data_IF_072583117904
#
_entry.id   IF_072583117904
#
_cell.length_a   1.000
_cell.length_b   1.000
_cell.length_c   1.000
_cell.angle_alpha   90.00
_cell.angle_beta   90.00
_cell.angle_gamma   90.00
#
_symmetry.space_group_name_H-M   'P 1'
#
loop_
_entity.id
_entity.type
_entity.pdbx_description
1 polymer ?
#
# COMPACT_ATOMS: atom_id res chain seq x y z
N UNK A 1 -52.61 -38.69 -6.08
CA UNK A 1 -50.95 -38.64 -6.15
C UNK A 1 -50.79 -37.28 -6.80
N UNK A 2 -50.22 -36.33 -6.01
CA UNK A 2 -49.84 -35.01 -7.08
C UNK A 2 -48.00 -35.13 -6.39
N UNK A 3 -47.93 -34.85 -8.44
CA UNK A 3 -46.45 -35.03 -8.75
C UNK A 3 -45.76 -33.81 -8.35
N UNK A 4 -44.60 -33.93 -7.31
CA UNK A 4 -43.67 -32.67 -7.14
C UNK A 4 -42.90 -32.32 -8.56
N UNK A 5 -42.59 -31.48 -9.29
CA UNK A 5 -41.90 -30.36 -9.69
C UNK A 5 -40.74 -29.97 -8.85
N UNK A 6 -39.74 -30.96 -9.51
CA UNK A 6 -38.28 -30.36 -8.96
C UNK A 6 -37.58 -29.53 -9.99
N UNK A 7 -37.82 -28.27 -8.97
CA UNK A 7 -36.92 -27.06 -9.07
C UNK A 7 -35.60 -27.25 -9.23
N UNK A 8 -35.21 -27.45 -10.58
CA UNK A 8 -33.41 -27.50 -10.47
C UNK A 8 -33.22 -26.05 -10.05
N UNK A 9 -32.42 -25.56 -9.28
CA UNK A 9 -31.89 -24.44 -8.93
C UNK A 9 -30.12 -24.28 -9.79
N UNK A 10 -30.22 -23.85 -11.11
CA UNK A 10 -28.82 -24.36 -11.34
C UNK A 10 -28.11 -22.69 -10.54
N UNK A 11 -27.75 -23.02 -9.54
CA UNK A 11 -26.29 -22.04 -9.00
C UNK A 11 -25.28 -22.38 -9.42
N UNK A 12 -24.97 -21.81 -10.93
CA UNK A 12 -23.89 -21.65 -11.23
C UNK A 12 -22.67 -20.21 -10.37
N UNK A 13 -22.21 -20.87 -9.69
CA UNK A 13 -20.93 -20.25 -8.68
C UNK A 13 -20.24 -19.34 -9.85
N UNK A 14 -20.18 -18.20 -10.15
CA UNK A 14 -19.31 -17.35 -10.85
C UNK A 14 -18.18 -17.73 -10.19
N UNK A 15 -16.84 -18.25 -11.43
CA UNK A 15 -15.77 -18.02 -10.80
C UNK A 15 -15.08 -17.04 -10.27
N UNK A 16 -14.14 -17.01 -8.82
CA UNK A 16 -13.42 -16.22 -8.98
C UNK A 16 -12.77 -15.66 -9.71
N UNK A 17 -12.42 -14.24 -9.75
CA UNK A 17 -11.43 -14.13 -11.24
C UNK A 17 -10.74 -12.92 -10.29
N UNK A 18 -9.14 -13.19 -10.44
CA UNK A 18 -8.11 -12.38 -10.03
C UNK A 18 -8.09 -10.99 -10.82
N UNK A 19 -8.33 -9.97 -10.33
CA UNK A 19 -7.37 -8.72 -11.03
C UNK A 19 -6.21 -8.42 -10.17
N UNK A 20 -5.63 -8.01 -11.11
CA UNK A 20 -4.06 -6.97 -10.97
C UNK A 20 -4.19 -5.45 -11.21
N UNK A 21 -4.33 -5.03 -10.08
CA UNK A 21 -3.75 -3.55 -10.28
C UNK A 21 -1.91 -3.75 -10.41
N UNK A 22 -1.28 -2.92 -11.12
CA UNK A 22 -0.07 -2.83 -10.99
C UNK A 22 0.27 -1.75 -9.68
N UNK A 23 1.53 -2.15 -9.06
CA UNK A 23 2.11 -1.34 -8.07
C UNK A 23 2.10 0.25 -8.42
N UNK A 24 2.35 0.87 -7.44
CA UNK A 24 2.28 2.24 -7.44
C UNK A 24 3.64 3.04 -6.41
N UNK A 25 3.86 2.14 -5.74
CA UNK A 25 4.77 2.65 -4.81
C UNK A 25 5.84 1.64 -4.19
N UNK A 26 7.17 2.28 -4.80
CA UNK A 26 8.64 1.23 -4.98
C UNK A 26 9.09 1.46 -3.06
N UNK A 27 8.72 0.01 -2.71
CA UNK A 27 9.53 0.27 -1.54
C UNK A 27 10.68 -0.48 -1.34
N UNK A 28 11.48 -0.01 -0.35
CA UNK A 28 13.38 -0.86 -0.21
C UNK A 28 13.07 -0.87 1.21
N UNK A 29 13.55 -2.56 1.67
CA UNK A 29 13.79 -2.74 2.42
C UNK A 29 14.97 -2.94 2.28
N UNK A 30 15.93 -2.36 3.50
CA UNK A 30 17.87 -2.44 3.39
C UNK A 30 18.03 -2.80 5.08
N UNK A 31 18.91 -3.76 5.57
CA UNK A 31 19.18 -4.00 6.86
C UNK A 31 20.23 -3.02 7.02
N UNK A 32 19.98 -2.32 8.20
CA UNK A 32 20.86 -1.40 8.77
C UNK A 32 21.82 -2.65 9.31
N UNK A 33 22.99 -3.01 9.56
CA UNK A 33 23.76 -3.89 10.04
C UNK A 33 24.89 -3.17 11.36
N UNK A 34 24.69 -2.17 11.16
CA UNK A 34 25.37 -1.63 12.73
C UNK A 34 24.46 -1.69 13.64
N UNK A 35 23.48 -0.70 13.54
CA UNK A 35 22.43 -0.49 14.42
C UNK A 35 21.25 -1.95 14.85
N UNK A 36 21.26 -2.67 13.46
CA UNK A 36 20.44 -3.46 13.81
C UNK A 36 19.16 -3.83 13.31
N UNK A 37 18.94 -2.51 12.45
CA UNK A 37 17.81 -2.09 12.27
C UNK A 37 17.28 -2.21 10.62
N UNK A 38 15.87 -2.74 9.97
CA UNK A 38 15.37 -2.54 8.71
C UNK A 38 15.21 -1.06 8.52
N UNK A 39 15.85 -0.36 7.67
CA UNK A 39 15.34 0.92 6.68
C UNK A 39 14.38 0.20 5.89
N UNK A 40 13.14 1.16 5.98
CA UNK A 40 11.77 0.80 5.00
C UNK A 40 11.85 2.31 4.23
N UNK A 41 11.83 2.46 3.16
CA UNK A 41 11.66 3.86 2.29
C UNK A 41 10.94 3.52 1.30
N UNK A 42 9.95 4.46 1.10
CA UNK A 42 8.88 4.61 -0.15
C UNK A 42 9.82 5.79 -0.87
N UNK A 43 9.70 5.52 -2.28
CA UNK A 43 10.87 6.28 -3.13
C UNK A 43 10.07 7.36 -3.85
N UNK A 44 8.29 7.08 -3.99
CA UNK A 44 7.69 8.04 -4.67
C UNK A 44 7.14 9.05 -3.63
N UNK A 45 7.17 8.99 -2.23
CA UNK A 45 6.68 10.04 -1.17
C UNK A 45 7.54 10.32 -0.28
N UNK A 46 9.24 9.82 -1.04
CA UNK A 46 10.55 9.84 0.25
C UNK A 46 10.15 10.14 1.23
N UNK A 47 9.33 8.84 2.15
CA UNK A 47 9.56 8.50 3.27
C UNK A 47 10.32 7.72 3.55
N UNK A 48 10.85 7.21 4.94
CA UNK A 48 11.65 6.23 5.32
C UNK A 48 11.30 6.14 7.09
N UNK A 49 11.50 5.00 7.30
CA UNK A 49 11.33 4.68 8.84
C UNK A 49 12.21 3.41 9.25
N UNK A 50 12.47 3.45 10.48
CA UNK A 50 13.52 2.40 10.56
C UNK A 50 12.98 1.53 11.80
N UNK A 51 12.47 0.07 12.07
CA UNK A 51 12.31 -0.86 12.54
C UNK A 51 13.29 -1.74 13.13
N UNK A 52 12.90 -2.70 13.83
CA UNK A 52 13.71 -3.62 14.43
C UNK A 52 13.68 -5.40 13.46
N UNK A 53 12.56 -4.83 12.63
CA UNK A 53 12.58 -5.95 11.76
C UNK A 53 12.10 -5.71 10.29
N UNK A 54 11.80 -6.90 9.24
CA UNK A 54 11.11 -6.01 7.95
C UNK A 54 9.57 -6.21 8.20
N UNK A 55 8.87 -6.73 8.66
CA UNK A 55 7.32 -7.12 9.36
C UNK A 55 7.54 -5.15 9.63
N UNK A 56 7.76 -5.08 11.35
CA UNK A 56 7.55 -3.66 11.79
C UNK A 56 8.05 -2.97 10.48
N UNK A 57 8.92 -2.47 10.19
CA UNK A 57 9.51 -1.72 9.03
C UNK A 57 8.43 -1.36 7.94
N UNK A 58 7.71 -2.28 7.59
CA UNK A 58 7.03 -2.40 6.42
C UNK A 58 5.41 -1.66 6.76
N UNK A 59 5.32 -2.39 8.18
CA UNK A 59 3.68 -1.68 8.56
C UNK A 59 3.80 -0.36 9.40
N UNK A 60 4.87 -0.05 9.69
CA UNK A 60 5.31 1.58 9.92
C UNK A 60 5.37 2.55 9.09
N UNK A 61 5.76 2.15 7.67
CA UNK A 61 6.07 2.72 6.36
C UNK A 61 4.80 2.58 6.08
N UNK A 62 3.61 1.66 5.92
CA UNK A 62 2.11 1.50 5.74
C UNK A 62 1.22 2.69 6.67
N UNK A 63 2.09 2.83 7.99
CA UNK A 63 1.28 3.77 8.32
C UNK A 63 1.50 5.44 8.37
N UNK A 64 2.78 5.84 7.88
CA UNK A 64 3.18 6.37 8.14
C UNK A 64 2.76 7.19 6.66
N UNK A 65 2.55 6.48 5.29
CA UNK A 65 1.82 6.55 4.04
C UNK A 65 0.34 6.99 4.41
N UNK A 66 -0.07 6.32 5.05
CA UNK A 66 -1.50 6.48 5.21
C UNK A 66 -2.17 8.15 6.14
N UNK A 67 -1.07 8.47 6.89
CA UNK A 67 -0.93 9.38 8.13
C UNK A 67 -0.61 10.41 7.01
N UNK A 68 0.63 10.40 6.04
CA UNK A 68 0.83 11.10 5.15
C UNK A 68 -0.43 11.85 3.93
N UNK A 69 -0.80 10.47 3.85
CA UNK A 69 -2.11 10.99 2.50
C UNK A 69 -3.54 11.41 3.04
N UNK A 70 -3.62 11.41 4.42
CA UNK A 70 -4.32 12.24 5.47
C UNK A 70 -4.04 13.37 5.41
N UNK A 71 -3.19 13.70 5.60
CA UNK A 71 -2.55 15.38 6.13
C UNK A 71 -2.54 15.99 5.00
N UNK A 72 -2.03 15.39 3.67
CA UNK A 72 -1.69 15.82 2.83
C UNK A 72 -3.57 16.62 1.66
N UNK A 73 -4.60 15.57 1.85
CA UNK A 73 -5.94 15.82 1.81
C UNK A 73 -6.08 16.79 2.42
N UNK A 74 -5.78 17.27 3.87
CA UNK A 74 -6.56 17.85 4.93
C UNK A 74 -6.00 19.59 5.15
N UNK A 75 -4.79 19.39 4.21
CA UNK A 75 -4.19 20.70 4.05
C UNK A 75 -3.35 20.65 2.99
N UNK A 76 -4.45 20.72 1.96
CA UNK A 76 -3.79 20.11 0.26
C UNK A 76 -3.52 21.43 -0.26
N UNK A 77 -3.73 22.74 0.29
CA UNK A 77 -2.98 24.03 0.00
C UNK A 77 -1.66 24.38 0.41
N UNK A 78 -1.30 23.88 1.47
CA UNK A 78 0.03 23.93 2.09
C UNK A 78 0.61 22.74 1.09
N UNK A 79 0.41 21.60 0.66
CA UNK A 79 1.60 20.55 0.27
C UNK A 79 1.78 20.40 -1.25
N UNK A 80 0.17 20.95 -1.72
CA UNK A 80 0.47 21.16 -3.17
C UNK A 80 1.34 21.86 -3.91
N UNK A 81 1.76 23.09 -2.97
CA UNK A 81 2.45 24.15 -3.24
C UNK A 81 3.85 24.22 -2.63
N UNK A 82 4.04 23.06 -1.96
CA UNK A 82 5.37 22.81 -1.48
C UNK A 82 6.30 22.41 -2.62
N UNK A 83 7.40 22.61 -2.14
CA UNK A 83 8.44 22.15 -3.38
C UNK A 83 8.74 20.77 -2.74
N UNK A 84 8.70 20.13 -4.46
CA UNK A 84 8.50 18.70 -4.64
C UNK A 84 7.89 17.76 -3.96
N UNK A 85 6.68 18.39 -3.48
CA UNK A 85 5.40 17.45 -3.35
C UNK A 85 4.35 17.82 -3.54
N UNK A 86 3.86 18.74 -4.79
CA UNK A 86 2.86 18.49 -5.70
C UNK A 86 2.48 16.64 -6.50
N UNK A 87 3.85 16.80 -6.57
CA UNK A 87 3.83 15.36 -7.53
C UNK A 87 3.64 13.76 -6.55
N UNK A 88 3.63 14.05 -5.35
CA UNK A 88 3.20 13.07 -4.33
C UNK A 88 1.46 12.40 -4.42
N UNK A 89 0.93 14.01 -5.20
CA UNK A 89 -0.54 13.66 -4.61
C UNK A 89 -1.25 12.12 -5.77
N UNK A 90 -1.00 12.25 -6.87
CA UNK A 90 -1.48 10.85 -8.02
C UNK A 90 -1.43 9.91 -7.26
N UNK A 91 -0.26 9.22 -5.97
CA UNK A 91 0.11 8.11 -5.64
C UNK A 91 -1.13 8.24 -4.34
N UNK A 92 -0.74 9.15 -3.76
CA UNK A 92 -1.74 9.47 -2.25
C UNK A 92 -3.38 9.34 -2.63
N UNK A 93 -3.67 9.73 -3.78
CA UNK A 93 -5.45 9.58 -4.28
C UNK A 93 -5.38 7.76 -4.59
N UNK A 94 -4.39 7.11 -4.67
CA UNK A 94 -4.00 5.50 -5.03
C UNK A 94 -4.13 5.35 -3.52
N UNK A 95 -3.47 5.95 -2.51
CA UNK A 95 -3.62 5.35 -1.13
C UNK A 95 -4.91 5.37 -0.47
N UNK A 96 -5.54 6.66 -0.85
CA UNK A 96 -7.05 7.16 0.25
C UNK A 96 -8.25 5.97 -0.31
N UNK A 97 -8.20 5.36 -1.66
CA UNK A 97 -8.78 4.72 -2.24
C UNK A 97 -8.96 3.64 -1.86
N UNK A 98 -7.89 2.99 -1.29
CA UNK A 98 -7.68 2.13 -0.23
C UNK A 98 -8.54 1.70 0.48
N UNK A 99 -9.19 0.65 1.16
CA UNK A 99 -10.41 0.48 1.96
C UNK A 99 -10.34 -0.34 3.47
N UNK A 100 -8.96 -0.93 3.37
CA UNK A 100 -8.05 -1.74 4.43
C UNK A 100 -6.34 -1.93 3.47
N UNK A 101 -5.92 -2.63 4.87
CA UNK A 101 -4.62 -3.04 4.55
C UNK A 101 -4.06 -3.73 3.79
N UNK A 102 -5.27 -4.70 2.94
CA UNK A 102 -5.05 -5.66 1.95
C UNK A 102 -4.97 -4.50 0.45
N UNK A 103 -5.61 -3.95 0.15
CA UNK A 103 -5.76 -3.09 -0.65
C UNK A 103 -4.82 -2.25 -0.70
N UNK A 104 -4.55 -1.46 0.40
CA UNK A 104 -2.76 -0.35 0.29
C UNK A 104 -1.87 -1.71 -0.18
N UNK A 105 -1.32 -2.85 0.35
CA UNK A 105 -0.41 -3.80 -0.13
C UNK A 105 -0.55 -4.33 -1.40
N UNK A 106 -1.33 -4.13 -2.36
CA UNK A 106 -1.64 -4.41 -3.28
C UNK A 106 -0.86 -2.89 -4.60
N UNK A 107 -0.44 -1.69 -3.47
CA UNK A 107 -0.32 -1.02 -3.88
C UNK A 107 1.40 -0.80 -4.12
N UNK A 108 2.12 -1.65 -3.82
CA UNK A 108 3.23 -1.66 -3.26
C UNK A 108 4.21 -2.69 -4.36
N UNK A 109 5.32 -1.96 -4.88
CA UNK A 109 6.44 -3.06 -5.13
C UNK A 109 7.51 -2.90 -3.90
N UNK A 110 7.59 -3.93 -3.23
CA UNK A 110 8.95 -4.24 -2.07
C UNK A 110 9.79 -4.71 -2.59
N UNK A 111 11.02 -4.58 -2.32
CA UNK A 111 12.23 -4.34 -3.32
C UNK A 111 13.08 -4.59 -2.10
N UNK A 112 14.36 -5.40 -2.11
CA UNK A 112 15.31 -5.22 -1.30
C UNK A 112 16.60 -4.89 -1.82
N UNK A 113 17.24 -3.90 -0.73
CA UNK A 113 18.42 -3.27 -0.91
C UNK A 113 19.15 -3.24 -0.24
N UNK A 114 20.43 -2.29 -0.17
CA UNK A 114 22.09 -2.38 0.61
C UNK A 114 21.79 -0.91 0.81
N UNK A 115 21.83 -0.42 2.47
CA UNK A 115 22.39 0.80 2.69
C UNK A 115 24.02 0.98 2.56
N UNK A 116 24.02 2.11 1.39
CA UNK A 116 25.29 2.71 1.60
C UNK A 116 25.30 3.91 2.33
N UNK A 117 26.49 3.95 3.50
CA UNK A 117 26.87 4.91 4.40
C UNK A 117 28.12 5.25 3.99
#
# INVERSE_FOLDING_TARGET
MPKLKSRSHNHQKKRPTLTLKGPVLTVILAPDREEKLICARCIELDLVVEMSSEIEALQELLEAIRVYAEEFRDDWKLYAHSPNRAHHWPYLQEVLKAKDDWQLKTLLDVRYGVLQV
#
